data_IF_525979490108
#
_entry.id   IF_525979490108
#
_cell.length_a   1.000
_cell.length_b   1.000
_cell.length_c   1.000
_cell.angle_alpha   90.00
_cell.angle_beta   90.00
_cell.angle_gamma   90.00
#
_symmetry.space_group_name_H-M   'P 1'
#
loop_
_entity.id
_entity.type
_entity.pdbx_description
1 polymer ?
#
# COMPACT_ATOMS: atom_id res chain seq x y z
N UNK A 1 -6.78 18.01 -5.09
CA UNK A 1 -6.97 17.15 -6.05
C UNK A 1 -7.28 16.11 -6.05
N UNK A 2 -7.78 14.66 -6.29
CA UNK A 2 -8.23 13.22 -6.10
C UNK A 2 -9.24 12.99 -5.40
N UNK A 3 -10.05 13.80 -5.54
CA UNK A 3 -11.51 14.06 -4.43
C UNK A 3 -12.12 12.18 -5.10
N UNK A 4 -12.70 11.23 -4.47
CA UNK A 4 -13.52 10.38 -4.51
C UNK A 4 -12.60 8.88 -5.34
N UNK A 5 -11.12 10.02 -5.48
CA UNK A 5 -10.18 8.29 -5.73
C UNK A 5 -9.56 8.01 -4.21
N UNK A 6 -9.54 6.24 -4.40
CA UNK A 6 -9.33 5.52 -3.31
C UNK A 6 -7.73 5.00 -3.37
N UNK A 7 -6.81 5.27 -2.41
CA UNK A 7 -5.52 4.79 -2.82
C UNK A 7 -5.34 3.48 -1.80
N UNK A 8 -4.81 2.40 -1.76
CA UNK A 8 -4.26 1.50 -0.61
C UNK A 8 -3.03 1.67 -1.30
N UNK A 9 -2.75 1.62 0.12
CA UNK A 9 -1.17 1.74 0.80
C UNK A 9 -0.62 0.27 1.51
N UNK A 10 -0.22 -0.55 0.55
CA UNK A 10 0.40 -1.82 0.67
C UNK A 10 1.75 -1.35 1.66
N UNK A 11 1.48 -1.40 2.91
CA UNK A 11 2.52 -0.92 3.87
C UNK A 11 2.87 -1.70 5.22
N UNK A 12 3.46 -1.05 5.94
CA UNK A 12 3.55 -0.77 7.60
C UNK A 12 2.50 -0.35 8.68
N UNK A 13 1.90 0.09 7.45
CA UNK A 13 0.42 0.51 7.79
C UNK A 13 0.22 2.11 7.88
N UNK A 14 -0.55 2.33 8.36
CA UNK A 14 -1.16 4.04 8.61
C UNK A 14 -1.28 4.83 9.90
N UNK A 15 -0.84 5.52 10.38
CA UNK A 15 -1.75 5.76 11.74
C UNK A 15 -2.76 7.32 11.04
N UNK A 16 -3.47 7.04 11.29
CA UNK A 16 -5.29 7.17 11.10
C UNK A 16 -5.23 8.45 11.67
N UNK A 17 -4.86 8.97 13.03
CA UNK A 17 -5.19 9.97 13.97
C UNK A 17 -3.60 11.05 13.35
N UNK A 18 -3.18 10.85 12.42
CA UNK A 18 -2.21 11.73 12.37
C UNK A 18 -3.18 13.41 11.05
N UNK A 19 -2.45 14.54 11.85
CA UNK A 19 -3.44 15.60 11.40
C UNK A 19 -3.38 15.98 9.97
N UNK A 20 -2.12 14.94 9.39
CA UNK A 20 -1.70 15.18 7.58
C UNK A 20 -3.45 14.63 6.50
N UNK A 21 -3.94 13.62 7.33
CA UNK A 21 -5.20 12.71 6.90
C UNK A 21 -6.22 13.24 7.43
N UNK A 22 -6.73 13.97 7.99
CA UNK A 22 -7.70 15.00 8.79
C UNK A 22 -9.30 14.05 8.12
N UNK A 23 -8.92 12.78 8.59
CA UNK A 23 -10.32 11.76 8.80
C UNK A 23 -10.54 11.34 7.53
N UNK A 24 -9.61 11.30 6.50
CA UNK A 24 -9.62 11.02 4.72
C UNK A 24 -8.45 9.54 5.03
N UNK A 25 -8.57 8.74 5.87
CA UNK A 25 -8.47 7.21 6.12
C UNK A 25 -9.47 6.54 6.47
N UNK A 26 -9.80 5.02 4.90
CA UNK A 26 -11.18 4.42 5.35
C UNK A 26 -10.59 3.51 5.82
N UNK A 27 -11.55 2.35 5.58
CA UNK A 27 -11.36 0.71 6.17
C UNK A 27 -9.31 0.37 5.84
N UNK A 28 -9.15 -0.48 5.99
CA UNK A 28 -8.34 -1.51 5.73
C UNK A 28 -8.20 -2.35 6.64
N UNK A 29 -6.77 -3.02 6.33
CA UNK A 29 -6.78 -4.50 7.05
C UNK A 29 -5.15 -4.89 7.65
N UNK A 30 -4.87 -5.32 8.73
CA UNK A 30 -3.83 -5.61 9.25
C UNK A 30 -3.41 -7.21 9.07
N UNK A 31 -2.38 -7.61 7.93
CA UNK A 31 -1.88 -9.37 7.89
C UNK A 31 -0.64 -8.95 8.50
N UNK A 32 -0.21 -8.60 9.71
CA UNK A 32 0.75 -9.19 10.74
C UNK A 32 0.03 -9.26 11.75
N UNK A 33 -1.27 -8.65 11.87
CA UNK A 33 -1.68 -9.09 13.27
C UNK A 33 -2.67 -9.80 13.05
N UNK A 34 -3.21 -9.98 11.96
CA UNK A 34 -4.51 -11.00 11.28
C UNK A 34 -6.22 -9.75 12.14
N UNK A 35 -6.06 -8.71 11.77
CA UNK A 35 -7.51 -7.88 12.21
C UNK A 35 -7.62 -6.50 11.46
N UNK A 36 -8.42 -5.28 11.73
CA UNK A 36 -9.04 -4.92 11.03
C UNK A 36 -8.11 -2.91 11.25
N UNK A 37 -6.97 -3.40 11.87
CA UNK A 37 -6.58 -1.93 12.78
C UNK A 37 -5.29 -2.28 11.87
N UNK A 38 -4.89 -1.45 10.53
CA UNK A 38 -3.67 -1.15 10.15
C UNK A 38 -2.84 -0.37 10.10
N UNK A 39 -3.09 0.01 11.48
CA UNK A 39 -2.31 1.15 12.19
C UNK A 39 -0.48 0.56 12.41
N UNK A 40 0.22 1.65 12.20
CA UNK A 40 1.53 1.95 11.69
C UNK A 40 2.24 2.25 13.00
N UNK A 41 3.59 1.17 13.14
CA UNK A 41 4.56 0.66 14.34
C UNK A 41 6.08 1.43 13.95
N UNK A 42 5.80 1.33 12.72
CA UNK A 42 7.43 1.77 11.59
C UNK A 42 7.61 2.55 11.18
N UNK A 43 6.37 3.46 10.84
CA UNK A 43 6.56 5.07 10.46
C UNK A 43 6.43 5.01 8.64
N UNK A 44 7.15 3.85 8.12
CA UNK A 44 7.07 4.06 6.65
C UNK A 44 6.19 4.21 5.97
N UNK A 45 5.20 3.55 6.05
CA UNK A 45 3.66 3.79 5.73
C UNK A 45 2.92 4.97 5.83
N UNK A 46 2.85 5.59 7.37
CA UNK A 46 2.87 6.95 7.35
C UNK A 46 3.09 7.86 6.67
N UNK A 47 4.33 7.76 6.24
CA UNK A 47 5.57 8.66 5.47
C UNK A 47 5.11 9.17 4.44
N UNK A 48 4.81 7.55 3.01
CA UNK A 48 4.65 7.02 2.16
C UNK A 48 3.00 7.70 1.70
N UNK A 49 2.12 7.13 2.72
CA UNK A 49 0.37 8.05 2.85
C UNK A 49 0.40 8.99 2.53
N UNK A 50 1.15 9.93 3.95
CA UNK A 50 1.54 11.43 3.66
C UNK A 50 2.45 12.12 2.58
N UNK A 51 3.23 11.54 1.51
CA UNK A 51 3.49 12.15 0.36
C UNK A 51 2.27 12.16 -0.86
N UNK A 52 1.57 10.98 -0.86
CA UNK A 52 0.09 10.68 -1.91
C UNK A 52 -0.26 11.87 -1.53
N UNK A 53 -1.03 11.50 -0.06
CA UNK A 53 -2.46 12.11 0.18
C UNK A 53 -2.70 13.42 1.81
N UNK A 54 -1.24 13.42 2.03
CA UNK A 54 -1.17 14.67 3.46
C UNK A 54 -1.76 16.00 3.09
N UNK A 55 -2.32 16.86 3.62
CA UNK A 55 -2.58 17.85 3.89
C UNK A 55 -1.31 18.88 3.15
N UNK A 56 -0.68 18.73 4.24
CA UNK A 56 1.01 19.54 3.99
C UNK A 56 1.45 19.06 2.87
N UNK A 57 2.50 18.05 2.66
CA UNK A 57 3.30 17.02 2.34
C UNK A 57 2.79 16.37 0.90
N UNK A 58 1.54 16.25 0.86
CA UNK A 58 0.78 15.64 -0.49
C UNK A 58 0.30 15.81 -1.85
N UNK A 59 0.64 15.18 -2.50
CA UNK A 59 0.44 15.16 -4.24
C UNK A 59 -0.94 15.97 -4.42
N UNK A 60 -1.79 14.87 -3.69
CA UNK A 60 -3.55 14.23 -4.00
C UNK A 60 -4.13 14.63 -2.76
N UNK A 61 -4.36 15.95 -1.97
CA UNK A 61 -4.53 15.85 -0.81
C UNK A 61 -6.12 15.83 -0.16
N UNK A 62 -7.07 15.06 -1.18
CA UNK A 62 -8.48 15.07 -1.47
C UNK A 62 -8.76 13.69 -1.26
N UNK A 63 -7.76 12.40 -1.75
CA UNK A 63 -7.99 11.28 -1.93
C UNK A 63 -8.16 10.57 -0.30
N UNK A 64 -8.94 9.32 -0.58
CA UNK A 64 -9.22 8.67 0.45
C UNK A 64 -8.15 7.33 0.31
N UNK A 65 -7.45 7.61 1.80
CA UNK A 65 -6.15 6.28 2.04
C UNK A 65 -7.01 5.26 2.53
N UNK A 66 -6.21 3.89 2.43
CA UNK A 66 -6.44 3.12 2.71
C UNK A 66 -5.35 2.23 3.32
N UNK A 67 -5.03 1.95 4.78
CA UNK A 67 -3.63 0.96 5.37
C UNK A 67 -3.97 -0.23 4.59
N UNK A 68 -2.97 -0.87 4.18
CA UNK A 68 -3.28 -2.48 3.73
C UNK A 68 -1.87 -2.96 4.82
N UNK A 69 -2.07 -3.10 5.85
CA UNK A 69 -0.27 -3.66 6.48
C UNK A 69 -0.39 -5.27 6.49
N UNK A 70 0.74 -5.08 5.41
CA UNK A 70 1.47 -6.23 5.22
C UNK A 70 2.97 -6.56 5.80
N UNK A 71 3.42 -4.81 6.21
CA UNK A 71 5.26 -5.28 6.84
C UNK A 71 5.20 -4.90 8.79
N UNK A 72 6.05 -5.06 9.08
CA UNK A 72 5.29 -5.38 10.60
C UNK A 72 6.67 -4.08 11.25
N UNK A 73 6.45 -3.90 12.58
CA UNK A 73 7.38 -2.88 12.85
C UNK A 73 8.72 -2.57 12.60
N UNK A 74 9.50 -3.77 11.86
CA UNK A 74 10.67 -3.76 11.59
C UNK A 74 10.55 -3.42 10.46
N UNK A 75 9.56 -3.20 9.45
CA UNK A 75 9.70 -2.94 7.80
C UNK A 75 9.65 -4.06 7.01
N UNK A 76 9.60 -5.29 7.63
CA UNK A 76 9.69 -6.77 7.53
C UNK A 76 8.27 -7.24 6.97
N UNK A 77 8.22 -8.67 6.12
CA UNK A 77 7.02 -8.80 5.82
C UNK A 77 7.21 -10.18 5.09
N UNK A 78 6.15 -11.13 4.66
CA UNK A 78 6.39 -12.40 3.85
C UNK A 78 5.52 -12.16 2.43
N UNK A 79 6.46 -12.98 1.29
CA UNK A 79 5.43 -12.94 0.36
C UNK A 79 3.53 -13.16 0.21
N UNK A 80 3.46 -14.31 1.28
CA UNK A 80 2.10 -14.70 1.59
C UNK A 80 1.21 -13.78 2.18
N UNK A 81 1.98 -12.95 3.01
CA UNK A 81 1.17 -11.86 3.99
C UNK A 81 1.24 -10.39 2.87
N UNK A 82 2.03 -10.10 2.00
CA UNK A 82 1.85 -9.15 0.70
C UNK A 82 0.87 -9.60 -0.36
N UNK A 83 1.03 -10.80 -0.45
CA UNK A 83 -0.33 -11.76 -1.63
C UNK A 83 -1.38 -11.10 -0.88
N UNK A 84 -1.84 -11.76 0.46
CA UNK A 84 -2.90 -11.44 0.75
C UNK A 84 -3.60 -10.00 1.12
N UNK A 85 -2.60 -8.97 0.91
CA UNK A 85 -2.73 -7.79 0.86
C UNK A 85 -3.09 -7.58 -0.38
N UNK A 86 -2.63 -7.87 -1.41
CA UNK A 86 -2.88 -7.75 -2.68
C UNK A 86 -4.46 -8.48 -3.12
N UNK A 87 -4.44 -9.38 -2.53
CA UNK A 87 -5.89 -9.94 -2.75
C UNK A 87 -7.10 -9.15 -2.17
N UNK A 88 -6.37 -8.78 -1.07
CA UNK A 88 -7.51 -7.82 -0.30
C UNK A 88 -8.32 -7.14 -0.87
N UNK A 89 -6.91 -5.76 -1.54
CA UNK A 89 -7.75 -4.82 -2.30
C UNK A 89 -8.53 -5.36 -3.70
N UNK A 90 -7.82 -6.28 -3.87
CA UNK A 90 -8.65 -7.25 -5.80
C UNK A 90 -10.03 -7.38 -5.18
N UNK A 91 -10.49 -7.48 -3.82
CA UNK A 91 -11.84 -7.97 -3.57
C UNK A 91 -12.55 -6.95 -2.96
N UNK A 92 -11.75 -5.86 -2.49
CA UNK A 92 -12.45 -4.79 -1.76
C UNK A 92 -12.28 -3.63 -1.94
N UNK A 93 -11.67 -2.92 -3.04
CA UNK A 93 -11.51 -2.07 -3.72
C UNK A 93 -12.29 -0.77 -4.45
N UNK A 94 -12.63 0.10 -3.96
CA UNK A 94 -13.64 0.99 -4.55
C UNK A 94 -12.94 2.01 -5.59
N UNK A 95 -13.44 1.97 -6.90
CA UNK A 95 -13.04 2.49 -8.20
C UNK A 95 -13.33 4.39 -7.74
N UNK A 96 -12.73 5.14 -8.55
CA UNK A 96 -10.70 4.75 -8.91
C UNK A 96 -10.27 4.66 -8.04
N UNK A 97 -9.68 3.33 -7.85
CA UNK A 97 -8.35 2.70 -7.12
C UNK A 97 -6.90 3.06 -7.54
N UNK A 98 -6.60 3.02 -6.72
CA UNK A 98 -4.51 3.13 -6.60
C UNK A 98 -3.70 1.89 -6.08
N UNK A 99 -3.37 1.59 -6.39
CA UNK A 99 -2.20 0.53 -5.04
C UNK A 99 -0.96 1.32 -5.25
N UNK A 100 -0.40 1.62 -3.95
CA UNK A 100 0.78 2.11 -3.65
C UNK A 100 1.61 0.81 -2.72
N UNK A 101 2.61 0.21 -3.52
CA UNK A 101 3.57 -0.89 -2.47
C UNK A 101 4.86 -0.55 -2.83
N UNK A 102 5.50 0.38 -2.04
CA UNK A 102 6.58 0.94 -1.43
C UNK A 102 7.46 -0.03 -0.89
N UNK A 103 7.23 -1.16 -1.86
CA UNK A 103 8.33 -2.69 -0.56
C UNK A 103 8.60 -3.36 -1.81
N UNK A 104 9.44 -4.15 -1.91
CA UNK A 104 10.22 -5.33 -2.93
C UNK A 104 10.66 -6.25 -2.35
N UNK A 105 11.68 -7.31 -2.83
CA UNK A 105 12.77 -8.30 -3.01
C UNK A 105 12.55 -9.26 -3.94
N UNK A 106 13.30 -9.90 -3.76
CA UNK A 106 13.74 -11.02 -5.03
C UNK A 106 12.67 -11.39 -5.56
N UNK A 107 12.61 -11.52 -6.99
CA UNK A 107 12.00 -11.68 -8.04
C UNK A 107 10.54 -13.02 -7.71
N UNK A 108 9.27 -13.13 -7.63
CA UNK A 108 8.87 -14.06 -6.99
C UNK A 108 7.46 -14.12 -7.90
N UNK A 109 7.36 -14.96 -8.81
CA UNK A 109 6.19 -14.94 -10.03
C UNK A 109 4.93 -14.90 -9.58
N UNK A 110 4.06 -15.85 -8.32
CA UNK A 110 3.04 -15.74 -7.62
C UNK A 110 2.77 -14.11 -7.14
N UNK A 111 3.49 -13.39 -6.90
CA UNK A 111 3.43 -11.94 -6.05
C UNK A 111 3.17 -11.03 -7.55
N UNK A 112 4.22 -11.47 -8.99
CA UNK A 112 3.21 -9.94 -9.75
C UNK A 112 1.94 -10.77 -10.38
N UNK A 113 1.77 -12.43 -10.41
CA UNK A 113 0.72 -12.88 -10.64
C UNK A 113 -0.75 -12.33 -9.81
N UNK A 114 -0.75 -12.11 -9.03
CA UNK A 114 -1.64 -11.65 -8.13
C UNK A 114 -2.01 -10.00 -7.85
N UNK A 115 -0.75 -9.28 -8.30
CA UNK A 115 -0.84 -8.06 -8.92
C UNK A 115 -1.76 -7.60 -10.25
N UNK A 116 -0.71 -8.88 -11.34
CA UNK A 116 -1.34 -8.73 -12.93
C UNK A 116 -3.21 -8.96 -12.88
N UNK A 117 -3.46 -10.15 -11.54
CA UNK A 117 -5.27 -10.08 -11.80
C UNK A 117 -5.93 -8.49 -10.93
N UNK A 118 -4.84 -8.07 -10.12
CA UNK A 118 -5.44 -7.04 -9.88
C UNK A 118 -5.58 -5.25 -10.64
N UNK A 119 -4.87 -5.82 -11.32
CA UNK A 119 -4.96 -4.59 -12.46
C UNK A 119 -5.73 -4.83 -13.54
N UNK A 120 -5.64 -6.01 -13.68
CA UNK A 120 -7.26 -6.65 -14.93
C UNK A 120 -8.64 -6.15 -14.23
N UNK A 121 -8.79 -6.23 -12.19
CA UNK A 121 -9.86 -5.81 -12.06
C UNK A 121 -10.01 -4.38 -12.31
N UNK A 122 -9.20 -3.42 -12.61
CA UNK A 122 -8.94 -1.65 -12.83
C UNK A 122 -8.59 -1.04 -11.53
N UNK A 123 -7.32 -1.62 -10.90
CA UNK A 123 -6.54 -1.65 -9.95
C UNK A 123 -5.38 -0.74 -10.78
N UNK A 124 -4.68 0.75 -10.70
CA UNK A 124 -3.57 1.06 -11.00
C UNK A 124 -2.40 0.76 -10.16
N UNK A 125 -1.63 0.14 -10.26
CA UNK A 125 -0.12 -0.01 -9.08
C UNK A 125 0.67 0.73 -9.82
N UNK A 126 1.47 1.42 -8.70
CA UNK A 126 2.81 2.19 -8.20
C UNK A 126 3.56 1.17 -7.10
N UNK A 127 4.91 0.65 -7.86
CA UNK A 127 5.66 0.16 -7.17
C UNK A 127 7.00 0.69 -7.04
N UNK A 128 8.03 0.40 -6.32
CA UNK A 128 9.29 0.83 -5.89
C UNK A 128 10.13 -0.23 -6.99
N UNK A 129 11.40 0.58 -7.10
CA UNK A 129 12.03 -0.11 -8.03
C UNK A 129 12.81 -1.36 -7.12
N UNK A 130 13.35 -0.26 -6.00
CA UNK A 130 14.30 -1.41 -4.92
C UNK A 130 15.57 -0.10 -4.77
N UNK A 131 16.04 -0.34 -3.81
CA UNK A 131 17.38 0.50 -3.37
C UNK A 131 18.26 -0.18 -3.28
N UNK A 132 18.85 -1.05 -4.07
CA UNK A 132 20.03 -2.64 -3.84
C UNK A 132 20.89 -2.04 -4.82
N UNK A 133 21.05 -1.22 -5.78
CA UNK A 133 22.05 -0.58 -6.86
C UNK A 133 21.81 -2.24 -7.60
N UNK A 134 20.61 -2.62 -7.81
CA UNK A 134 20.80 -3.97 -8.94
C UNK A 134 19.48 -3.54 -9.95
N UNK A 135 19.51 -4.73 -11.14
CA UNK A 135 18.65 -4.56 -11.94
C UNK A 135 16.99 -4.78 -11.57
N UNK A 136 16.57 -3.72 -11.50
CA UNK A 136 14.91 -3.70 -10.92
C UNK A 136 14.28 -5.47 -11.54
N UNK A 137 14.26 -5.44 -13.30
CA UNK A 137 13.58 -6.80 -13.27
C UNK A 137 14.56 -7.83 -12.86
N UNK A 138 15.34 -8.14 -11.62
CA UNK A 138 15.25 -9.65 -10.84
C UNK A 138 14.88 -8.98 -9.87
N UNK A 139 13.57 -8.47 -9.32
CA UNK A 139 12.74 -7.86 -8.30
C UNK A 139 11.61 -7.89 -8.48
N UNK A 140 11.04 -8.20 -6.96
CA UNK A 140 9.13 -8.48 -7.30
C UNK A 140 8.84 -7.52 -6.20
N UNK A 141 7.80 -6.68 -6.11
CA UNK A 141 6.99 -6.34 -8.08
C UNK A 141 7.47 -5.39 -8.76
N UNK A 142 8.86 -5.10 -8.70
CA UNK A 142 9.32 -3.89 -9.38
C UNK A 142 9.37 -3.84 -10.74
#
# INVERSE_FOLDING_TARGET
MGSGVHVYVLDTGIRASHDEFAGRVGNGVDFIDNDTDPNDCHGHGTHVAGTIGGNSYGVAKNVILHGVRVLNCSGSGTYSGVIAGVDWVTAHHQIPAVANMSLGGPAYSPLDSAIARSIARGVTYVVSAGNDDKDACSKSPA
#
